data_IF_468544426814
#
_entry.id   IF_468544426814
#
_cell.length_a   1.000
_cell.length_b   1.000
_cell.length_c   1.000
_cell.angle_alpha   90.00
_cell.angle_beta   90.00
_cell.angle_gamma   90.00
#
_symmetry.space_group_name_H-M   'P 1'
#
loop_
_entity.id
_entity.type
_entity.pdbx_description
1 polymer ?
#
# COMPACT_ATOMS: atom_id res chain seq x y z
N UNK A 1 -5.17 13.81 2.82
CA UNK A 1 -4.88 12.25 2.75
C UNK A 1 -5.73 12.07 1.28
N UNK A 2 -5.27 11.65 0.34
CA UNK A 2 -5.33 11.51 -1.12
C UNK A 2 -5.64 12.63 -2.16
N UNK A 3 -5.33 12.58 -3.39
CA UNK A 3 -5.07 13.76 -3.98
C UNK A 3 -5.93 12.89 -5.63
N UNK A 4 -7.47 13.51 -6.22
CA UNK A 4 -7.81 13.20 -7.51
C UNK A 4 -6.63 12.97 -8.72
N UNK A 5 -6.18 12.19 -9.20
CA UNK A 5 -5.24 12.14 -10.45
C UNK A 5 -5.82 10.60 -11.05
N UNK A 6 -4.86 11.30 -12.42
CA UNK A 6 -5.94 10.07 -13.56
C UNK A 6 -4.76 9.35 -14.11
N UNK A 7 -3.69 8.93 -13.48
CA UNK A 7 -3.09 8.09 -13.97
C UNK A 7 -2.92 6.43 -13.41
N UNK A 8 -2.97 5.47 -13.27
CA UNK A 8 -2.59 4.24 -12.92
C UNK A 8 -1.42 4.59 -11.88
N UNK A 9 -0.46 4.72 -12.60
CA UNK A 9 0.82 4.93 -11.82
C UNK A 9 0.84 6.37 -10.70
N UNK A 10 -0.06 7.11 -10.08
CA UNK A 10 -0.41 7.96 -9.06
C UNK A 10 -1.03 7.54 -8.00
N UNK A 11 -1.92 6.13 -8.21
CA UNK A 11 -2.43 5.72 -6.71
C UNK A 11 -1.28 5.14 -5.52
N UNK A 12 -1.33 5.70 -4.78
CA UNK A 12 -0.19 5.27 -3.37
C UNK A 12 -0.97 3.79 -3.16
N UNK A 13 -1.04 3.09 -3.62
CA UNK A 13 -2.19 1.60 -3.59
C UNK A 13 -1.44 1.25 -2.08
N UNK A 14 -0.27 1.50 -1.49
CA UNK A 14 0.00 1.07 -0.08
C UNK A 14 -0.53 2.33 0.98
N UNK A 15 -1.52 2.23 1.93
CA UNK A 15 -1.49 2.73 3.06
C UNK A 15 0.18 2.60 3.35
N UNK A 16 0.53 4.26 4.56
CA UNK A 16 1.58 3.86 5.27
C UNK A 16 1.11 2.70 6.40
N UNK A 17 2.48 1.99 5.93
CA UNK A 17 2.34 1.15 7.21
C UNK A 17 3.14 2.12 8.60
N UNK A 18 2.12 1.70 9.21
CA UNK A 18 2.57 2.18 10.98
C UNK A 18 2.85 1.07 11.66
N UNK A 19 4.19 1.49 12.42
CA UNK A 19 4.42 0.38 13.44
C UNK A 19 5.09 1.50 14.56
N UNK A 20 4.51 0.56 15.61
CA UNK A 20 4.97 0.84 17.10
C UNK A 20 6.72 0.19 17.19
N UNK A 21 7.31 1.90 17.48
CA UNK A 21 8.57 0.90 17.68
C UNK A 21 9.11 1.60 18.89
N UNK A 22 7.80 1.39 20.01
CA UNK A 22 8.41 1.83 20.99
C UNK A 22 9.43 1.42 22.19
N UNK A 23 9.11 -0.25 21.84
CA UNK A 23 9.90 -1.15 22.81
C UNK A 23 11.63 -1.02 21.90
N UNK A 24 11.49 -0.66 20.89
CA UNK A 24 13.12 -0.56 20.13
C UNK A 24 13.60 0.94 20.69
N UNK A 25 12.88 1.78 22.04
CA UNK A 25 14.09 2.72 22.63
C UNK A 25 15.14 2.24 23.58
N UNK A 26 14.44 0.95 23.56
CA UNK A 26 15.19 -0.02 24.64
C UNK A 26 16.62 -0.32 24.03
N UNK A 27 17.17 -0.26 22.69
CA UNK A 27 18.20 -0.28 22.43
C UNK A 27 18.84 1.13 22.39
N UNK A 28 18.24 2.21 22.28
CA UNK A 28 19.02 3.92 22.38
C UNK A 28 20.21 3.79 20.87
N UNK A 29 21.07 4.53 21.33
CA UNK A 29 22.08 4.49 20.25
C UNK A 29 22.84 3.85 19.74
N UNK A 30 22.29 2.60 19.84
CA UNK A 30 22.76 1.05 19.22
C UNK A 30 21.89 1.08 18.39
N UNK A 31 20.68 1.43 18.39
CA UNK A 31 19.49 1.07 17.62
C UNK A 31 20.10 1.03 15.78
N UNK A 32 19.67 0.24 14.80
CA UNK A 32 19.78 0.23 13.87
C UNK A 32 18.29 -0.32 13.17
N UNK A 33 17.68 0.71 12.18
CA UNK A 33 16.80 0.39 11.11
C UNK A 33 17.15 -0.04 10.46
N UNK A 34 17.03 -1.93 9.68
CA UNK A 34 17.76 -1.81 8.54
C UNK A 34 16.43 -2.40 8.07
N UNK A 35 16.27 -1.86 6.62
CA UNK A 35 15.06 -2.35 5.06
C UNK A 35 15.78 -2.88 4.54
N UNK A 36 15.30 -4.23 4.39
CA UNK A 36 15.92 -5.37 3.39
C UNK A 36 14.76 -6.06 2.40
N UNK A 37 14.98 -5.70 1.10
CA UNK A 37 14.53 -6.51 -0.26
C UNK A 37 15.48 -7.33 -0.92
N UNK A 38 14.80 -8.43 -0.57
CA UNK A 38 15.11 -10.32 -0.81
C UNK A 38 15.20 -10.23 -2.01
N UNK A 39 14.07 -9.74 -2.97
CA UNK A 39 13.87 -10.59 -4.28
C UNK A 39 14.62 -9.81 -5.66
N UNK A 40 15.56 -8.35 -5.29
CA UNK A 40 15.99 -7.91 -6.40
C UNK A 40 16.99 -8.28 -7.49
N UNK A 41 18.00 -8.97 -6.47
CA UNK A 41 19.03 -10.03 -7.21
C UNK A 41 18.55 -11.42 -7.52
N UNK A 42 17.52 -12.02 -7.17
CA UNK A 42 16.66 -13.06 -7.69
C UNK A 42 15.89 -12.63 -8.79
N UNK A 43 15.58 -11.65 -9.37
CA UNK A 43 14.47 -10.86 -10.41
C UNK A 43 15.64 -10.76 -11.48
N UNK A 44 16.98 -10.41 -11.07
CA UNK A 44 17.85 -9.75 -12.03
C UNK A 44 18.21 -11.59 -12.56
N UNK A 45 18.67 -12.14 -11.21
CA UNK A 45 19.04 -13.21 -12.15
C UNK A 45 18.12 -14.08 -13.44
N UNK A 46 16.79 -14.51 -12.62
CA UNK A 46 15.70 -14.89 -13.47
C UNK A 46 15.58 -14.37 -14.90
N UNK A 47 15.57 -13.21 -15.16
CA UNK A 47 15.24 -12.12 -16.02
C UNK A 47 16.14 -11.82 -16.90
N UNK A 48 17.14 -11.52 -16.49
CA UNK A 48 18.69 -11.13 -16.95
C UNK A 48 18.45 -9.31 -17.56
N UNK A 49 17.03 -8.38 -16.80
CA UNK A 49 17.23 -7.32 -16.25
C UNK A 49 16.98 -6.47 -15.32
N UNK A 50 17.99 -5.33 -15.02
CA UNK A 50 18.23 -4.52 -13.54
C UNK A 50 17.21 -3.97 -13.60
N UNK A 51 15.69 -3.75 -14.45
CA UNK A 51 14.44 -2.53 -14.29
C UNK A 51 13.39 -2.87 -12.96
N UNK A 52 14.06 -4.01 -12.21
CA UNK A 52 13.48 -4.00 -11.31
C UNK A 52 13.68 -3.72 -10.02
N UNK A 53 12.99 -2.34 -9.40
CA UNK A 53 13.34 -1.38 -8.02
C UNK A 53 12.62 -0.96 -7.63
N UNK A 54 12.30 -0.58 -6.32
CA UNK A 54 11.53 -0.45 -5.05
C UNK A 54 11.66 0.98 -4.86
N UNK A 55 10.85 1.95 -4.81
CA UNK A 55 10.92 3.06 -3.77
C UNK A 55 10.57 3.09 -2.77
N UNK A 56 11.50 3.15 -1.75
CA UNK A 56 11.01 2.94 -0.07
C UNK A 56 11.22 4.52 0.66
N UNK A 57 10.15 5.02 1.52
CA UNK A 57 10.04 6.07 2.22
C UNK A 57 9.27 5.78 3.22
N UNK A 58 9.97 6.18 4.03
CA UNK A 58 9.48 6.33 5.57
C UNK A 58 10.03 7.43 6.73
N UNK A 59 8.71 7.54 7.76
CA UNK A 59 9.80 8.39 8.39
C UNK A 59 9.60 8.13 10.02
N UNK A 60 10.50 8.47 10.54
CA UNK A 60 10.35 8.07 12.27
C UNK A 60 9.66 9.45 13.18
N UNK A 61 8.92 9.02 14.04
CA UNK A 61 8.12 9.98 14.79
C UNK A 61 8.61 9.36 16.32
N UNK A 62 9.15 10.47 17.00
CA UNK A 62 9.43 10.03 18.19
C UNK A 62 8.76 11.50 19.04
N UNK A 63 8.19 10.88 20.18
CA UNK A 63 7.91 11.90 21.55
C UNK A 63 8.66 12.16 22.58
N UNK A 64 9.52 13.22 22.79
CA UNK A 64 10.32 13.34 24.05
C UNK A 64 9.40 14.54 24.67
N UNK A 65 9.74 13.70 26.22
CA UNK A 65 8.95 14.90 27.49
C UNK A 65 10.34 14.83 28.20
N UNK A 66 11.05 16.21 27.97
CA UNK A 66 12.31 16.34 28.88
C UNK A 66 12.33 16.14 30.09
N UNK A 67 10.78 16.53 30.58
CA UNK A 67 10.69 16.61 32.20
C UNK A 67 10.62 14.99 32.92
N UNK A 68 10.54 14.09 32.10
CA UNK A 68 10.48 12.68 32.16
C UNK A 68 11.42 12.16 31.58
N UNK A 69 12.24 12.01 30.96
CA UNK A 69 13.69 11.30 30.11
C UNK A 69 13.79 9.56 30.22
N UNK A 70 13.83 9.14 29.49
CA UNK A 70 14.26 7.84 29.52
C UNK A 70 15.76 7.78 30.12
N UNK A 71 16.06 7.20 31.24
CA UNK A 71 17.44 7.07 32.06
C UNK A 71 17.71 5.63 31.95
N UNK A 72 17.13 4.49 31.62
CA UNK A 72 17.60 3.03 31.35
C UNK A 72 16.49 2.24 30.80
N UNK A 73 16.84 1.17 30.14
CA UNK A 73 15.58 0.53 29.28
C UNK A 73 16.41 -1.15 29.70
N UNK A 74 15.92 -2.13 29.59
CA UNK A 74 16.03 -3.69 29.19
C UNK A 74 15.20 -4.38 28.36
N UNK A 75 15.65 -5.19 27.22
CA UNK A 75 14.81 -5.98 26.17
C UNK A 75 14.80 -6.99 26.62
N UNK A 76 13.53 -7.10 27.28
CA UNK A 76 12.45 -8.37 27.84
C UNK A 76 12.96 -9.57 26.41
N UNK A 77 12.66 -9.60 25.08
CA UNK A 77 12.04 -10.61 24.32
C UNK A 77 12.12 -9.56 23.01
N UNK A 78 13.33 -10.01 22.02
CA UNK A 78 13.43 -9.86 20.79
C UNK A 78 13.34 -11.40 20.07
N UNK A 79 12.19 -11.43 19.10
CA UNK A 79 12.10 -12.62 18.64
C UNK A 79 11.22 -12.01 16.67
N UNK A 80 11.81 -12.62 15.79
CA UNK A 80 12.05 -12.27 14.53
C UNK A 80 12.36 -13.31 13.52
N UNK A 81 11.06 -13.51 12.70
CA UNK A 81 11.02 -14.59 12.36
C UNK A 81 10.05 -14.45 10.35
N UNK A 82 10.88 -14.47 9.92
CA UNK A 82 10.82 -14.20 8.02
C UNK A 82 10.60 -15.54 7.39
N UNK A 83 9.98 -15.89 6.66
CA UNK A 83 9.35 -17.14 6.14
C UNK A 83 9.26 -16.84 4.22
N UNK A 84 10.36 -17.16 3.46
CA UNK A 84 10.22 -16.84 2.32
C UNK A 84 10.08 -18.16 1.46
N UNK A 85 8.86 -18.64 0.56
CA UNK A 85 9.16 -19.79 -0.10
C UNK A 85 9.97 -19.86 -1.31
N UNK A 86 10.61 -18.56 -1.62
CA UNK A 86 10.92 -18.13 -2.91
C UNK A 86 9.97 -18.11 -4.25
N UNK A 87 10.20 -17.78 -5.61
CA UNK A 87 9.88 -18.10 -6.66
C UNK A 87 9.64 -19.42 -7.19
N UNK A 88 8.55 -19.93 -7.47
CA UNK A 88 8.13 -20.85 -8.05
C UNK A 88 7.77 -21.22 -9.41
N UNK A 89 8.57 -21.87 -10.18
CA UNK A 89 8.41 -21.57 -11.36
C UNK A 89 7.43 -23.27 -11.64
N UNK A 90 5.97 -23.10 -12.51
CA UNK A 90 6.10 -24.62 -13.10
C UNK A 90 5.28 -24.53 -14.26
N UNK A 91 5.43 -25.52 -15.12
CA UNK A 91 4.86 -25.27 -16.75
C UNK A 91 3.70 -26.23 -16.58
N UNK A 92 2.45 -25.87 -16.90
CA UNK A 92 1.07 -26.44 -16.70
C UNK A 92 0.17 -26.35 -18.20
N UNK A 93 -0.39 -26.95 -17.99
CA UNK A 93 -1.39 -26.35 -19.57
C UNK A 93 -1.65 -25.59 -20.34
N UNK A 94 -1.73 -24.15 -19.58
CA UNK A 94 -2.43 -22.57 -20.31
C UNK A 94 -1.43 -21.97 -20.35
N UNK A 95 -0.06 -22.56 -19.85
CA UNK A 95 1.36 -22.14 -19.84
C UNK A 95 2.19 -21.74 -18.72
N UNK A 96 2.72 -20.78 -17.84
CA UNK A 96 3.94 -20.96 -17.29
C UNK A 96 3.15 -20.41 -15.94
N UNK A 97 3.27 -21.06 -14.60
CA UNK A 97 2.49 -20.43 -13.44
C UNK A 97 3.70 -20.04 -12.22
N UNK A 98 3.71 -19.11 -12.09
CA UNK A 98 4.13 -18.97 -10.64
C UNK A 98 3.57 -18.40 -9.63
N UNK A 99 4.23 -19.03 -8.92
CA UNK A 99 3.72 -18.82 -7.38
C UNK A 99 4.61 -18.55 -6.19
N UNK A 100 4.43 -17.82 -4.92
CA UNK A 100 5.49 -17.51 -4.35
C UNK A 100 4.76 -16.95 -2.95
N UNK A 101 5.41 -17.26 -1.95
CA UNK A 101 4.19 -16.86 -0.57
C UNK A 101 4.93 -16.50 0.82
N UNK A 102 5.18 -15.66 1.62
CA UNK A 102 5.84 -15.41 2.66
C UNK A 102 5.11 -15.13 3.65
N UNK A 103 5.85 -15.03 4.90
CA UNK A 103 5.18 -14.94 6.44
C UNK A 103 6.50 -13.84 6.89
N UNK A 104 5.58 -13.48 7.55
CA UNK A 104 6.80 -12.63 8.82
C UNK A 104 6.25 -12.49 10.34
N UNK A 105 7.35 -12.61 11.25
CA UNK A 105 6.68 -11.97 12.87
C UNK A 105 7.61 -11.44 13.49
N UNK A 106 7.05 -10.34 14.33
CA UNK A 106 8.15 -9.32 14.73
C UNK A 106 7.36 -9.57 16.22
N UNK A 107 8.34 -9.64 17.06
CA UNK A 107 7.56 -9.89 18.50
C UNK A 107 8.73 -9.24 19.52
N UNK A 108 8.41 -7.80 20.50
CA UNK A 108 9.50 -7.02 20.70
C UNK A 108 8.67 -6.63 22.19
N UNK A 109 9.48 -7.11 23.27
CA UNK A 109 9.33 -6.43 24.56
C UNK A 109 9.93 -5.79 25.61
N UNK A 110 9.96 -4.51 25.80
CA UNK A 110 11.61 -4.05 26.53
C UNK A 110 10.74 -3.43 27.95
N UNK A 111 11.44 -3.26 28.76
CA UNK A 111 10.89 -2.19 29.97
C UNK A 111 12.01 -0.91 29.65
N UNK A 112 11.45 0.05 30.32
CA UNK A 112 11.57 1.74 29.60
C UNK A 112 11.67 2.25 31.03
N UNK A 113 13.03 2.75 31.46
CA UNK A 113 12.52 3.41 33.35
C UNK A 113 12.88 4.97 32.76
N UNK A 114 12.20 6.03 33.01
CA UNK A 114 12.21 7.20 32.78
C UNK A 114 12.39 7.42 34.24
N UNK A 115 12.90 8.91 34.22
CA UNK A 115 13.11 9.72 35.54
C UNK A 115 12.15 9.40 36.45
N UNK A 116 10.38 9.72 36.05
CA UNK A 116 9.23 9.41 37.40
C UNK A 116 8.39 8.20 37.07
N UNK A 117 9.28 7.05 36.61
CA UNK A 117 8.34 5.81 36.64
C UNK A 117 8.93 4.93 35.40
N UNK A 118 8.26 4.12 35.45
CA UNK A 118 8.48 2.94 34.23
C UNK A 118 7.56 2.23 33.11
N UNK A 119 7.65 2.01 32.21
CA UNK A 119 7.07 1.36 30.82
C UNK A 119 7.56 0.11 30.81
N UNK A 120 6.01 -0.73 30.56
CA UNK A 120 6.46 -2.05 29.91
C UNK A 120 5.90 -1.64 28.17
N UNK A 121 6.66 -1.61 27.65
CA UNK A 121 6.41 -1.59 26.09
C UNK A 121 6.71 -3.05 25.59
N UNK A 122 5.22 -3.17 24.18
CA UNK A 122 5.01 -4.32 23.94
C UNK A 122 4.52 -4.15 22.14
N UNK A 123 4.88 -4.72 21.37
CA UNK A 123 4.84 -4.91 19.77
C UNK A 123 4.79 -6.13 19.45
N UNK A 124 3.64 -6.66 18.83
CA UNK A 124 3.46 -7.81 18.06
C UNK A 124 2.84 -7.11 16.59
N UNK A 125 3.68 -7.11 15.46
CA UNK A 125 3.83 -7.75 14.23
C UNK A 125 3.40 -8.93 13.23
N UNK A 126 2.43 -9.21 12.45
CA UNK A 126 2.87 -11.21 11.77
C UNK A 126 2.26 -10.05 10.59
N UNK A 127 2.43 -11.16 9.76
CA UNK A 127 2.00 -10.45 8.08
C UNK A 127 2.39 -11.82 7.27
N UNK A 128 1.48 -11.67 6.44
CA UNK A 128 1.46 -13.31 5.18
C UNK A 128 1.45 -12.06 3.74
N UNK A 129 2.28 -12.94 2.62
CA UNK A 129 1.59 -12.44 1.50
C UNK A 129 1.54 -13.39 1.22
N UNK A 130 0.83 -13.99 -0.45
CA UNK A 130 0.66 -14.80 -1.69
C UNK A 130 0.67 -14.09 -3.13
N UNK A 131 1.81 -14.57 -3.79
CA UNK A 131 1.69 -14.59 -5.35
C UNK A 131 1.25 -15.45 -5.89
N UNK A 132 0.27 -15.52 -7.40
CA UNK A 132 0.15 -16.18 -8.01
C UNK A 132 -0.09 -15.70 -9.42
N UNK A 133 0.83 -16.18 -10.27
CA UNK A 133 0.73 -15.88 -11.74
C UNK A 133 0.31 -16.81 -12.59
N UNK A 134 -0.19 -16.79 -13.82
CA UNK A 134 -0.10 -17.54 -14.56
C UNK A 134 -0.25 -16.55 -15.88
N UNK A 135 0.56 -17.16 -17.00
CA UNK A 135 0.77 -16.02 -17.93
C UNK A 135 1.08 -16.95 -19.36
N UNK A 136 1.07 -16.66 -20.34
CA UNK A 136 2.03 -17.21 -21.22
C UNK A 136 1.89 -15.96 -22.72
N UNK A 137 2.00 -16.73 -24.08
CA UNK A 137 2.10 -14.89 -24.60
C UNK A 137 0.82 -14.69 -25.47
N UNK A 138 -0.26 -14.83 -25.17
CA UNK A 138 -1.40 -14.19 -25.00
C UNK A 138 -2.20 -13.98 -23.93
N UNK A 139 -2.25 -14.86 -22.75
CA UNK A 139 -2.64 -13.83 -21.78
C UNK A 139 -1.81 -14.14 -20.53
N UNK A 140 -2.34 -13.64 -19.40
CA UNK A 140 -1.65 -12.99 -17.93
C UNK A 140 -2.62 -13.14 -16.54
N UNK A 141 -2.68 -13.78 -16.25
CA UNK A 141 -3.75 -13.62 -14.90
C UNK A 141 -3.02 -13.54 -13.81
N UNK A 142 -2.93 -12.57 -12.46
CA UNK A 142 -1.72 -12.16 -11.64
C UNK A 142 -2.99 -12.66 -10.56
N UNK A 143 -2.78 -12.99 -9.36
CA UNK A 143 -3.27 -12.23 -8.22
C UNK A 143 -1.61 -12.20 -6.81
N UNK A 144 -2.21 -10.98 -6.17
CA UNK A 144 -1.34 -10.76 -5.05
C UNK A 144 -2.14 -10.28 -3.74
N UNK A 145 -1.99 -10.91 -2.65
CA UNK A 145 -2.90 -10.61 -1.62
C UNK A 145 -2.03 -10.55 -0.36
N UNK A 146 -1.60 -9.36 0.19
CA UNK A 146 -1.42 -9.30 1.50
C UNK A 146 -2.17 -8.95 2.68
N UNK A 147 -2.03 -9.63 3.82
CA UNK A 147 -2.68 -9.27 4.83
C UNK A 147 -1.64 -9.00 6.15
N UNK A 148 -1.56 -8.49 6.99
CA UNK A 148 -1.03 -8.11 7.73
C UNK A 148 -2.10 -7.75 10.00
N UNK A 149 -1.44 -7.77 10.61
CA UNK A 149 -1.78 -7.39 11.46
C UNK A 149 -0.76 -6.91 12.81
N UNK A 150 -1.21 -5.55 13.20
CA UNK A 150 -0.11 -4.75 14.53
C UNK A 150 -0.72 -4.91 15.59
N UNK A 151 -0.13 -5.37 16.90
CA UNK A 151 -0.63 -4.88 18.37
C UNK A 151 0.55 -4.66 19.14
N UNK A 152 0.24 -3.20 19.51
CA UNK A 152 0.67 -2.53 20.87
C UNK A 152 0.40 -2.01 22.25
N UNK A 153 0.91 -2.59 23.11
CA UNK A 153 0.63 -2.32 24.15
C UNK A 153 1.78 -1.99 25.24
N UNK A 154 1.46 -0.87 26.09
CA UNK A 154 2.57 -0.13 26.63
C UNK A 154 1.34 -0.08 28.10
N UNK A 155 1.99 -0.37 29.01
CA UNK A 155 1.59 -0.26 30.66
C UNK A 155 2.49 -0.14 31.92
N UNK A 156 2.02 1.22 32.77
CA UNK A 156 3.18 1.89 33.01
C UNK A 156 2.42 3.26 33.97
N UNK A 157 3.49 4.08 32.99
CA UNK A 157 3.21 5.60 33.81
C UNK A 157 1.63 6.18 32.89
N UNK A 158 1.86 5.14 31.53
CA UNK A 158 0.68 5.48 30.60
C UNK A 158 0.62 4.16 30.19
N UNK A 159 -0.69 4.63 30.23
CA UNK A 159 -1.67 3.03 29.08
C UNK A 159 -1.89 3.37 27.64
N UNK A 160 -1.61 2.61 26.78
CA UNK A 160 -1.36 2.47 25.17
C UNK A 160 -1.64 1.05 25.09
N UNK A 161 -2.90 1.24 23.75
CA UNK A 161 -3.15 -0.18 23.15
C UNK A 161 -3.39 0.56 21.51
N UNK A 162 -2.46 0.04 20.86
CA UNK A 162 -2.32 -0.17 19.36
C UNK A 162 -3.30 -1.14 18.37
N UNK A 163 -4.42 -1.76 17.84
CA UNK A 163 -4.60 -2.32 17.31
C UNK A 163 -4.50 -2.00 15.64
N UNK A 164 -3.70 -2.86 14.92
CA UNK A 164 -3.82 -2.46 13.37
C UNK A 164 -4.28 -3.50 12.77
N UNK A 165 -5.28 -4.06 11.48
CA UNK A 165 -5.06 -5.03 11.03
C UNK A 165 -5.32 -4.56 9.12
N UNK A 166 -4.59 -4.89 7.92
CA UNK A 166 -4.99 -4.86 6.65
C UNK A 166 -4.93 -5.72 5.93
N UNK A 167 -5.90 -5.81 4.67
CA UNK A 167 -5.35 -6.41 3.43
C UNK A 167 -5.40 -5.73 2.19
N UNK A 168 -4.16 -6.28 1.37
CA UNK A 168 -4.46 -5.62 0.44
C UNK A 168 -4.75 -6.70 -1.11
N UNK A 169 -5.80 -7.70 -1.08
CA UNK A 169 -5.80 -7.86 -2.51
C UNK A 169 -5.60 -6.89 -3.56
N UNK A 170 -5.17 -7.66 -4.76
CA UNK A 170 -4.86 -7.12 -5.97
C UNK A 170 -5.26 -8.16 -7.20
N UNK A 171 -5.78 -7.95 -8.13
CA UNK A 171 -5.83 -9.47 -9.01
C UNK A 171 -5.64 -8.70 -10.46
N UNK A 172 -5.45 -9.27 -11.42
CA UNK A 172 -4.84 -8.39 -12.40
C UNK A 172 -5.25 -9.51 -13.85
N UNK A 173 -6.09 -9.54 -14.99
CA UNK A 173 -6.10 -10.01 -16.05
C UNK A 173 -6.27 -9.08 -17.55
N UNK A 174 -4.98 -10.16 -18.22
CA UNK A 174 -4.77 -9.68 -19.45
C UNK A 174 -4.88 -10.41 -20.50
N UNK A 175 -5.38 -9.89 -21.94
CA UNK A 175 -5.59 -10.95 -23.26
C UNK A 175 -4.92 -9.78 -24.11
N UNK A 176 -4.09 -10.54 -24.97
CA UNK A 176 -3.62 -9.80 -26.10
C UNK A 176 -3.13 -10.44 -27.64
N UNK A 177 -3.66 -10.53 -28.31
CA UNK A 177 -3.40 -10.85 -29.71
C UNK A 177 -2.47 -10.09 -30.53
N UNK A 178 -1.77 -10.60 -31.56
CA UNK A 178 -0.67 -9.95 -32.19
C UNK A 178 -1.06 -10.87 -33.41
N UNK A 179 -0.57 -9.96 -34.70
CA UNK A 179 -0.43 -10.87 -35.67
C UNK A 179 0.53 -9.86 -37.02
N UNK A 180 1.12 -10.66 -37.80
CA UNK A 180 2.12 -9.66 -38.41
C UNK A 180 1.27 -9.27 -39.89
N UNK A 181 1.12 -8.14 -39.99
CA UNK A 181 0.68 -7.19 -41.43
C UNK A 181 1.75 -7.24 -42.54
N UNK A 182 3.14 -7.00 -42.36
CA UNK A 182 4.76 -7.57 -43.20
C UNK A 182 5.07 -8.49 -42.55
N UNK A 183 5.95 -9.02 -43.07
CA UNK A 183 6.84 -10.43 -43.21
C UNK A 183 7.38 -10.11 -42.15
N UNK A 184 7.31 -11.15 -41.36
CA UNK A 184 8.46 -10.87 -40.35
C UNK A 184 9.73 -11.33 -40.40
N UNK A 185 10.47 -11.61 -41.48
CA UNK A 185 11.74 -12.19 -42.01
C UNK A 185 12.76 -10.98 -42.23
N UNK A 186 12.30 -10.06 -42.25
CA UNK A 186 13.07 -8.70 -42.12
C UNK A 186 12.36 -8.06 -41.01
N UNK A 187 13.42 -7.28 -40.69
CA UNK A 187 13.53 -6.12 -39.41
C UNK A 187 13.58 -4.63 -40.23
N UNK A 188 12.33 -3.23 -40.07
CA UNK A 188 11.56 -4.04 -39.35
C UNK A 188 10.50 -4.16 -39.77
N UNK A 189 9.12 -4.84 -38.87
CA UNK A 189 8.53 -5.44 -39.71
C UNK A 189 6.97 -4.92 -38.26
N UNK A 190 5.77 -4.67 -39.66
CA UNK A 190 4.57 -4.54 -37.94
C UNK A 190 3.39 -5.85 -38.35
N UNK A 191 3.04 -5.66 -37.08
CA UNK A 191 2.27 -6.11 -36.23
C UNK A 191 0.25 -5.96 -36.13
N UNK A 192 -0.53 -6.20 -36.22
CA UNK A 192 -1.55 -5.72 -35.77
C UNK A 192 -1.90 -6.51 -34.20
N UNK A 193 -2.20 -5.26 -33.30
CA UNK A 193 -1.44 -5.46 -31.80
C UNK A 193 -3.50 -5.37 -30.79
N UNK A 194 -3.67 -6.24 -30.15
CA UNK A 194 -4.84 -5.70 -29.80
C UNK A 194 -4.25 -6.05 -28.11
N UNK A 195 -5.18 -5.66 -26.97
CA UNK A 195 -4.69 -5.63 -25.66
C UNK A 195 -5.73 -5.33 -24.94
N UNK A 196 -6.67 -6.31 -23.86
CA UNK A 196 -7.83 -6.13 -23.11
C UNK A 196 -7.24 -6.93 -21.79
N UNK A 197 -7.52 -5.71 -20.91
CA UNK A 197 -7.46 -6.07 -19.10
C UNK A 197 -8.32 -5.71 -18.06
N UNK A 198 -8.27 -5.95 -17.17
CA UNK A 198 -8.68 -6.04 -16.03
C UNK A 198 -7.64 -5.81 -14.75
N UNK A 199 -7.78 -4.99 -13.98
CA UNK A 199 -7.01 -4.67 -12.06
C UNK A 199 -8.16 -4.68 -11.41
N UNK A 200 -8.51 -4.89 -10.54
CA UNK A 200 -8.77 -4.76 -9.26
C UNK A 200 -8.02 -4.38 -8.07
N UNK A 201 -8.06 -3.59 -7.48
CA UNK A 201 -7.07 -2.99 -5.99
C UNK A 201 -8.21 -3.18 -4.94
N UNK A 202 -7.59 -3.99 -4.22
CA UNK A 202 -8.83 -4.06 -2.62
C UNK A 202 -7.46 -3.36 -1.54
N UNK A 203 -8.08 -2.20 -0.50
CA UNK A 203 -7.90 -2.63 0.33
C UNK A 203 -8.70 -2.50 1.66
N UNK A 204 -8.21 -3.24 2.75
CA UNK A 204 -9.66 -3.06 4.07
C UNK A 204 -8.20 -2.76 4.81
N UNK A 205 -8.83 -1.75 5.88
CA UNK A 205 -7.79 -1.28 6.92
C UNK A 205 -8.24 -0.97 7.94
N UNK A 206 -7.76 -1.55 9.12
CA UNK A 206 -8.33 -0.93 10.55
C UNK A 206 -7.11 -0.80 11.50
N UNK A 207 -7.31 0.49 12.24
CA UNK A 207 -6.61 1.32 13.35
C UNK A 207 -7.95 1.30 14.18
N UNK A 208 -7.09 1.24 15.58
CA UNK A 208 -7.62 1.47 16.59
C UNK A 208 -6.54 1.93 17.90
N UNK A 209 -6.76 3.28 18.30
CA UNK A 209 -5.45 2.84 19.53
C UNK A 209 -6.54 4.11 20.67
N UNK A 210 -5.97 3.07 21.99
CA UNK A 210 -6.64 3.64 23.04
C UNK A 210 -5.16 4.63 24.35
N UNK A 211 -5.35 5.48 24.67
CA UNK A 211 -4.22 6.56 24.84
C UNK A 211 -5.46 6.98 26.58
N UNK A 212 -4.83 6.75 27.66
CA UNK A 212 -5.04 7.29 29.15
C UNK A 212 -7.16 7.60 28.91
N UNK A 213 -8.09 6.46 28.06
CA UNK A 213 -9.20 6.39 28.22
C UNK A 213 -9.36 7.24 27.04
N UNK A 214 -8.65 7.66 26.24
CA UNK A 214 -9.05 8.39 24.66
C UNK A 214 -9.27 6.92 23.73
N UNK A 215 -10.49 6.77 22.86
CA UNK A 215 -10.11 5.41 22.07
C UNK A 215 -10.43 6.56 20.78
N UNK A 216 -9.66 6.21 19.58
CA UNK A 216 -9.63 6.32 18.51
C UNK A 216 -9.79 5.13 17.54
N UNK A 217 -10.41 5.05 16.86
CA UNK A 217 -10.80 4.38 15.60
C UNK A 217 -10.68 4.78 13.97
N UNK A 218 -10.46 3.78 13.40
CA UNK A 218 -10.54 4.14 11.87
C UNK A 218 -10.55 3.07 11.11
N UNK A 219 -11.49 3.00 10.46
CA UNK A 219 -11.80 1.62 9.32
C UNK A 219 -12.08 2.66 7.69
N UNK A 220 -11.18 1.59 7.23
CA UNK A 220 -10.93 2.02 5.21
C UNK A 220 -11.21 0.80 4.62
N UNK A 221 -12.34 0.70 3.69
CA UNK A 221 -12.70 -0.45 3.00
C UNK A 221 -12.36 0.71 1.52
N UNK A 222 -11.54 0.27 0.57
CA UNK A 222 -11.03 1.05 -0.80
C UNK A 222 -11.44 -0.23 -1.46
N UNK A 223 -11.88 -0.17 -2.73
CA UNK A 223 -12.22 -0.70 -4.22
C UNK A 223 -11.91 -0.04 -5.69
N UNK A 224 -10.98 -0.17 -6.19
CA UNK A 224 -10.52 -0.19 -7.34
C UNK A 224 -10.32 -0.63 -8.56
N UNK A 225 -11.17 -0.60 -9.30
CA UNK A 225 -11.85 -1.73 -10.74
C UNK A 225 -11.49 -0.95 -11.64
N UNK A 226 -10.43 -0.82 -12.17
CA UNK A 226 -9.98 -0.22 -14.15
C UNK A 226 -9.82 -1.61 -15.09
N UNK A 227 -10.95 -1.31 -15.88
CA UNK A 227 -11.11 -2.08 -17.54
C UNK A 227 -10.83 -1.48 -18.62
N UNK A 228 -9.77 -2.07 -19.37
CA UNK A 228 -9.28 -1.16 -20.60
C UNK A 228 -8.84 -1.87 -21.21
N UNK A 229 -8.05 -0.92 -22.18
CA UNK A 229 -6.79 -2.33 -23.11
C UNK A 229 -6.78 -0.90 -24.67
N UNK A 230 -6.01 -1.43 -25.64
CA UNK A 230 -5.78 -0.78 -26.83
C UNK A 230 -5.71 -1.45 -27.85
N UNK A 231 -5.78 -1.02 -29.05
CA UNK A 231 -5.53 -1.93 -30.38
C UNK A 231 -4.41 -0.83 -31.16
N UNK A 232 -3.75 -1.57 -31.56
CA UNK A 232 -2.75 -0.68 -32.89
C UNK A 232 -2.11 -1.21 -33.95
N UNK A 233 -1.23 -0.77 -34.53
CA UNK A 233 -0.34 -1.18 -35.52
C UNK A 233 1.14 -0.95 -34.98
N UNK A 234 1.61 -1.97 -33.99
CA UNK A 234 3.12 -1.81 -34.15
C UNK A 234 4.31 -2.36 -35.18
N UNK A 235 4.91 -1.67 -35.11
CA UNK A 235 7.14 -1.75 -35.76
C UNK A 235 7.53 -2.69 -34.98
N UNK A 236 7.82 -3.93 -34.87
CA UNK A 236 9.18 -4.70 -34.20
C UNK A 236 10.20 -3.86 -35.14
N UNK A 237 11.09 -3.30 -34.29
CA UNK A 237 12.46 -2.63 -34.79
C UNK A 237 14.09 -3.39 -34.66
N UNK A 238 13.07 -4.28 -33.52
CA UNK A 238 14.45 -5.31 -33.29
C UNK A 238 13.84 -6.91 -32.80
N UNK A 239 15.16 -7.63 -33.15
CA UNK A 239 14.93 -9.02 -32.42
C UNK A 239 14.67 -9.61 -31.82
N UNK A 240 15.45 -8.42 -30.55
CA UNK A 240 14.72 -8.61 -28.93
C UNK A 240 13.24 -8.27 -28.54
N UNK A 241 12.48 -8.19 -29.06
CA UNK A 241 11.34 -7.80 -29.18
C UNK A 241 10.49 -6.55 -29.08
N UNK A 242 11.82 -4.76 -29.39
CA UNK A 242 11.44 -3.84 -28.96
C UNK A 242 10.42 -3.69 -30.63
N UNK A 243 9.55 -2.60 -29.87
CA UNK A 243 8.22 -2.28 -30.72
C UNK A 243 7.98 -0.93 -30.06
N UNK A 244 7.57 -0.17 -31.69
CA UNK A 244 6.97 0.91 -31.25
C UNK A 244 5.50 1.05 -31.67
N UNK A 245 4.56 1.59 -31.07
CA UNK A 245 3.33 1.82 -31.69
C UNK A 245 3.15 2.94 -32.73
N UNK A 246 3.11 2.92 -33.81
CA UNK A 246 3.00 3.48 -34.69
C UNK A 246 1.29 4.01 -35.12
N UNK A 247 0.80 2.90 -35.05
CA UNK A 247 -0.62 3.70 -35.06
C UNK A 247 -1.48 2.70 -33.90
N UNK A 248 -2.60 3.90 -33.64
CA UNK A 248 -3.62 3.33 -32.16
C UNK A 248 -4.92 3.62 -33.01
N UNK A 249 -5.46 2.35 -33.08
CA UNK A 249 -6.92 1.82 -33.66
C UNK A 249 -7.69 2.18 -32.48
N UNK A 250 -7.65 1.93 -31.60
CA UNK A 250 -8.46 2.14 -30.44
C UNK A 250 -8.40 2.55 -29.06
N UNK A 251 -8.22 2.89 -27.94
CA UNK A 251 -8.00 2.91 -26.30
C UNK A 251 -9.33 3.04 -26.04
N UNK A 252 -9.30 2.44 -25.07
CA UNK A 252 -10.98 2.40 -24.16
C UNK A 252 -10.31 2.43 -22.63
N UNK A 253 -10.68 2.35 -21.86
CA UNK A 253 -10.61 2.29 -20.23
C UNK A 253 -11.68 3.06 -19.59
N UNK A 254 -11.92 1.78 -18.39
CA UNK A 254 -13.20 2.40 -17.22
C UNK A 254 -12.12 2.25 -16.34
N UNK A 255 -12.63 2.95 -15.38
CA UNK A 255 -11.64 3.17 -13.98
C UNK A 255 -12.97 3.63 -12.92
N UNK A 256 -13.20 2.52 -11.88
CA UNK A 256 -14.42 3.30 -10.48
C UNK A 256 -13.39 2.66 -9.44
N UNK A 257 -13.22 4.14 -8.55
CA UNK A 257 -13.26 3.95 -7.51
C UNK A 257 -13.89 4.09 -6.40
N UNK A 258 -14.26 3.33 -5.46
CA UNK A 258 -15.14 3.63 -4.14
C UNK A 258 -14.48 3.70 -2.30
N UNK A 259 -14.73 4.35 -2.05
CA UNK A 259 -14.35 4.16 -0.42
C UNK A 259 -15.11 4.59 0.70
N UNK A 260 -15.05 3.72 1.74
CA UNK A 260 -16.03 3.48 2.88
C UNK A 260 -14.71 3.96 4.03
N UNK A 261 -14.70 5.12 4.78
CA UNK A 261 -14.07 5.27 5.21
C UNK A 261 -14.95 6.14 6.66
N UNK A 262 -14.48 5.15 8.18
CA UNK A 262 -15.31 5.45 9.44
C UNK A 262 -14.08 5.67 10.01
N UNK A 263 -14.26 7.56 11.01
CA UNK A 263 -13.69 7.76 12.21
C UNK A 263 -14.00 8.26 12.90
N UNK A 264 -13.74 7.75 14.08
CA UNK A 264 -14.68 7.80 15.81
C UNK A 264 -13.35 8.01 16.62
N UNK A 265 -13.43 9.20 17.29
CA UNK A 265 -13.31 9.59 18.52
C UNK A 265 -14.21 9.43 19.78
N UNK A 266 -13.85 8.26 20.46
CA UNK A 266 -14.49 7.86 21.81
C UNK A 266 -16.34 7.67 21.34
N UNK A 267 -16.32 7.01 19.89
CA UNK A 267 -17.63 6.57 19.87
C UNK A 267 -18.24 7.70 19.26
N UNK A 268 -17.87 9.17 18.47
CA UNK A 268 -18.04 9.46 17.66
C UNK A 268 -16.79 10.16 17.02
N UNK A 269 -17.94 10.60 15.88
CA UNK A 269 -17.06 11.20 14.55
C UNK A 269 -17.65 11.11 13.11
N UNK A 270 -17.58 10.49 11.72
CA UNK A 270 -17.73 10.57 10.67
C UNK A 270 -17.58 9.08 9.76
N UNK A 271 -18.25 8.81 9.16
CA UNK A 271 -18.07 8.26 7.79
C UNK A 271 -18.48 9.31 6.58
N UNK A 272 -17.39 8.48 5.74
CA UNK A 272 -16.84 9.39 4.35
C UNK A 272 -16.99 8.36 3.55
N UNK A 273 -18.24 8.71 2.29
CA UNK A 273 -17.93 7.34 1.08
C UNK A 273 -17.71 8.23 0.12
N UNK A 274 -16.78 7.90 -0.57
CA UNK A 274 -16.53 8.38 -2.27
C UNK A 274 -16.68 7.28 -3.25
N UNK A 275 -17.05 8.14 -4.05
CA UNK A 275 -17.04 6.92 -6.02
C UNK A 275 -16.83 7.70 -6.69
N UNK A 276 -15.88 7.55 -7.66
CA UNK A 276 -15.50 8.32 -8.95
C UNK A 276 -15.62 7.39 -10.33
N UNK A 277 -15.78 7.55 -11.65
CA UNK A 277 -15.96 7.23 -12.39
C UNK A 277 -14.84 7.73 -13.28
N UNK A 278 -13.94 7.29 -13.78
CA UNK A 278 -13.13 7.55 -15.23
C UNK A 278 -13.69 6.68 -16.21
N UNK A 279 -13.61 7.44 -17.33
CA UNK A 279 -13.73 6.99 -18.49
C UNK A 279 -12.93 7.66 -19.77
N UNK A 280 -12.58 6.70 -20.89
CA UNK A 280 -11.65 6.73 -21.89
C UNK A 280 -12.67 6.22 -22.81
N UNK A 281 -13.45 6.70 -24.18
CA UNK A 281 -14.22 6.27 -25.09
C UNK A 281 -13.21 5.97 -25.93
N UNK A 282 -13.77 4.58 -26.46
CA UNK A 282 -13.07 3.67 -27.57
C UNK A 282 -12.61 4.71 -28.42
N UNK A 283 -11.59 5.29 -28.32
CA UNK A 283 -11.03 7.01 -29.36
C UNK A 283 -9.65 6.31 -29.58
N UNK A 284 -9.55 6.99 -30.74
CA UNK A 284 -7.52 6.98 -30.81
C UNK A 284 -6.98 8.30 -30.17
N UNK A 285 -8.13 8.77 -28.89
CA UNK A 285 -7.53 9.50 -28.43
C UNK A 285 -7.20 9.21 -27.07
N UNK A 286 -5.79 9.82 -26.51
CA UNK A 286 -5.10 9.50 -25.18
C UNK A 286 -5.63 9.99 -23.53
N UNK A 287 -7.20 10.74 -24.25
CA UNK A 287 -7.52 11.24 -23.49
C UNK A 287 -8.52 10.84 -22.47
N UNK A 288 -8.66 10.49 -20.98
CA UNK A 288 -10.11 10.00 -20.38
C UNK A 288 -10.10 11.36 -19.66
N UNK A 289 -11.82 11.05 -19.17
CA UNK A 289 -12.29 12.00 -18.21
C UNK A 289 -13.02 11.47 -17.11
N UNK A 290 -13.35 12.04 -16.16
CA UNK A 290 -14.75 12.01 -15.10
C UNK A 290 -15.78 11.98 -15.52
N UNK A 291 -16.27 10.73 -15.51
CA UNK A 291 -18.02 10.61 -15.67
C UNK A 291 -19.09 11.30 -14.47
N UNK A 292 -18.18 10.99 -13.20
CA UNK A 292 -18.71 11.35 -12.29
C UNK A 292 -17.29 11.71 -10.97
N UNK A 293 -17.90 12.13 -9.74
CA UNK A 293 -16.95 12.14 -8.65
C UNK A 293 -18.54 12.53 -7.51
N UNK A 294 -17.94 12.01 -6.63
CA UNK A 294 -18.91 11.64 -5.56
C UNK A 294 -18.62 11.89 -4.43
N UNK A 295 -19.13 12.60 -2.80
CA UNK A 295 -18.24 12.70 -2.12
C UNK A 295 -19.06 13.13 -0.46
N UNK A 296 -19.87 11.85 -0.11
CA UNK A 296 -20.50 12.10 1.17
C UNK A 296 -19.94 12.42 2.57
N UNK A 297 -20.32 12.85 3.19
CA UNK A 297 -20.04 12.54 4.45
C UNK A 297 -21.23 12.21 5.60
N UNK A 298 -21.28 11.66 6.77
CA UNK A 298 -22.23 11.68 7.77
C UNK A 298 -21.71 11.83 8.81
N UNK A 299 -22.49 12.11 10.13
CA UNK A 299 -21.97 11.90 11.47
C UNK A 299 -22.37 10.76 12.28
N UNK A 300 -21.75 10.14 12.67
CA UNK A 300 -21.50 8.87 13.76
C UNK A 300 -21.68 8.97 15.09
N UNK A 301 -22.76 8.77 15.77
CA UNK A 301 -23.28 9.03 17.36
C UNK A 301 -23.78 10.38 17.60
N UNK A 302 -24.72 10.48 18.34
CA UNK A 302 -25.67 11.46 18.56
C UNK A 302 -25.28 13.21 18.86
N UNK A 303 -25.71 13.97 18.10
CA UNK A 303 -25.53 14.91 18.30
C UNK A 303 -26.43 15.57 19.49
N UNK A 304 -25.51 16.03 20.35
CA UNK A 304 -25.63 16.43 21.97
C UNK A 304 -25.71 17.89 21.39
N UNK A 305 -26.82 18.46 21.84
CA UNK A 305 -27.38 20.15 21.34
C UNK A 305 -26.01 20.67 21.73
N UNK A 306 -24.65 20.59 22.70
CA UNK A 306 -24.24 21.36 22.74
C UNK A 306 -22.41 21.65 22.50
N UNK A 307 -22.28 20.71 21.84
CA UNK A 307 -21.16 20.56 20.63
C UNK A 307 -21.14 20.94 18.92
N UNK A 308 -20.40 21.90 19.25
CA UNK A 308 -20.73 22.47 17.56
C UNK A 308 -19.09 21.95 17.24
N UNK A 309 -19.94 20.91 16.14
CA UNK A 309 -18.80 20.41 15.74
C UNK A 309 -18.21 21.06 14.61
N UNK A 310 -16.41 21.75 15.22
CA UNK A 310 -15.69 22.42 14.59
C UNK A 310 -15.82 22.24 13.07
N UNK A 311 -16.24 23.07 12.00
CA UNK A 311 -16.30 22.69 10.43
C UNK A 311 -14.86 21.79 10.23
N UNK A 312 -15.43 20.68 9.30
CA UNK A 312 -14.44 19.76 8.53
C UNK A 312 -13.03 20.16 8.41
N UNK A 313 -12.69 21.42 7.83
CA UNK A 313 -12.04 22.11 7.71
C UNK A 313 -10.70 22.56 8.90
N UNK A 314 -11.04 22.52 10.50
CA UNK A 314 -10.76 22.86 11.94
C UNK A 314 -10.36 21.29 12.42
N UNK A 315 -10.70 20.49 12.16
CA UNK A 315 -10.25 19.09 12.22
C UNK A 315 -9.07 18.50 11.62
N UNK A 316 -9.01 19.07 10.36
CA UNK A 316 -8.06 18.94 9.24
C UNK A 316 -6.92 19.78 9.92
N UNK A 317 -7.14 20.89 10.20
CA UNK A 317 -6.01 21.19 10.71
C UNK A 317 -5.87 21.73 11.98
N UNK A 318 -6.88 21.10 13.36
CA UNK A 318 -5.84 20.74 14.74
C UNK A 318 -5.42 18.96 15.04
N UNK A 319 -5.51 18.42 13.18
CA UNK A 319 -4.52 17.11 13.48
C UNK A 319 -3.26 17.35 12.94
N UNK A 320 -2.93 18.89 12.31
CA UNK A 320 -1.98 19.13 11.84
C UNK A 320 -1.10 19.89 13.20
N UNK A 321 -1.84 20.44 13.91
CA UNK A 321 -1.21 21.58 14.46
C UNK A 321 -1.15 21.19 16.46
N UNK A 322 -2.15 20.36 16.45
CA UNK A 322 -1.73 19.79 17.84
C UNK A 322 -1.09 18.41 18.24
N UNK A 323 -0.56 17.95 17.09
CA UNK A 323 0.47 16.97 17.54
C UNK A 323 1.70 16.89 17.18
N UNK A 324 1.96 18.14 15.93
CA UNK A 324 3.43 18.32 15.39
C UNK A 324 3.93 19.60 16.34
N UNK A 325 3.63 20.16 17.34
CA UNK A 325 4.77 21.12 17.97
C UNK A 325 5.63 20.81 18.88
N UNK A 326 6.00 19.80 18.78
CA UNK A 326 6.60 19.07 19.97
C UNK A 326 7.29 17.76 19.43
N UNK A 327 7.33 17.11 18.38
CA UNK A 327 7.43 16.15 17.49
C UNK A 327 9.25 16.46 16.80
N UNK A 328 10.21 15.50 17.06
CA UNK A 328 11.09 15.45 16.06
C UNK A 328 10.99 14.53 15.04
N UNK A 329 11.01 14.74 13.98
CA UNK A 329 10.93 14.01 12.90
C UNK A 329 11.95 13.45 12.05
N UNK A 330 12.69 12.35 11.52
CA UNK A 330 13.20 11.80 10.93
C UNK A 330 13.03 11.63 9.34
N UNK A 331 13.50 12.15 8.45
CA UNK A 331 12.86 11.56 7.14
C UNK A 331 14.14 10.42 6.56
N UNK A 332 13.97 9.66 6.11
CA UNK A 332 14.33 8.46 5.46
C UNK A 332 13.97 8.26 4.09
N UNK A 333 14.31 8.42 3.30
CA UNK A 333 14.40 8.13 1.81
C UNK A 333 15.80 7.36 1.25
N UNK A 334 15.25 6.27 0.91
CA UNK A 334 16.15 5.57 -0.01
C UNK A 334 16.17 4.31 -1.29
N UNK A 335 16.40 5.17 -2.07
CA UNK A 335 16.21 4.38 -3.68
C UNK A 335 17.24 3.71 -3.53
N UNK A 336 16.43 2.38 -3.83
CA UNK A 336 17.19 0.96 -3.85
C UNK A 336 17.02 0.29 -5.00
#
# INVERSE_FOLDING_TARGET
YWKPLTSIDTLSFHNPYVIDLTPMLAYGEEANITVSVTNLVTALQLTGTPDYFWDIAGVLMLWVNSSNPLVNSTVITEYQRFLDSGPIFNQGFLGFYYQEGGSYLLNYTSMLYFKHGYELASTVQEGRFYAYQTFNNIYELANLSETFTEYAKDYGMYNYTLAISGSYPISMYVDSFATPITSPSVIPYNLSFEQLGEIHLGLNYYCAYSFNGYNVSSNIVENLKAKGGFGGIMEIINRYGGAVLVVLTFNNAVTIKNLNFTYLVNGKGFDELFSAEGIQNSTVNLNGYYKYVSEEFSSVGDPSPTQLVPSTYAVYQEMSLTFFREMRVLYVFVKV
#
